data_IF_739684718590
#
_entry.id   IF_739684718590
#
_cell.length_a   1.000
_cell.length_b   1.000
_cell.length_c   1.000
_cell.angle_alpha   90.00
_cell.angle_beta   90.00
_cell.angle_gamma   90.00
#
_symmetry.space_group_name_H-M   'P 1'
#
loop_
_entity.id
_entity.type
_entity.pdbx_description
1 polymer ?
#
# COMPACT_ATOMS: atom_id res chain seq x y z
N UNK A 1 17.44 -17.90 -9.32
CA UNK A 1 16.35 -17.61 -9.56
C UNK A 1 15.11 -17.27 -10.68
N UNK A 2 14.10 -17.07 -11.03
CA UNK A 2 13.48 -17.12 -12.44
C UNK A 2 13.02 -15.63 -12.25
N UNK A 3 13.75 -15.34 -13.86
CA UNK A 3 13.55 -13.25 -13.33
C UNK A 3 12.30 -13.01 -13.73
N UNK A 4 10.81 -13.64 -13.81
CA UNK A 4 9.64 -13.35 -13.06
C UNK A 4 9.69 -13.17 -11.93
N UNK A 5 10.24 -14.18 -10.61
CA UNK A 5 10.39 -14.64 -9.67
C UNK A 5 11.04 -12.78 -8.65
N UNK A 6 11.97 -12.72 -9.02
CA UNK A 6 12.91 -11.53 -8.78
C UNK A 6 11.96 -10.44 -9.51
N UNK A 7 11.26 -10.09 -10.65
CA UNK A 7 10.23 -9.17 -10.44
C UNK A 7 9.20 -8.72 -10.08
N UNK A 8 8.30 -9.80 -9.18
CA UNK A 8 7.66 -9.85 -8.64
C UNK A 8 8.01 -9.64 -6.89
N UNK A 9 9.47 -10.03 -6.58
CA UNK A 9 9.96 -9.82 -5.36
C UNK A 9 10.19 -8.56 -5.05
N UNK A 10 10.20 -7.67 -6.62
CA UNK A 10 10.76 -6.04 -6.65
C UNK A 10 9.16 -5.07 -6.21
N UNK A 11 8.00 -5.79 -6.59
CA UNK A 11 7.20 -5.51 -6.50
C UNK A 11 6.20 -5.70 -5.80
N UNK A 12 6.70 -6.64 -4.60
CA UNK A 12 5.99 -7.17 -3.29
C UNK A 12 6.76 -5.74 -2.47
N UNK A 13 8.04 -5.54 -2.81
CA UNK A 13 8.56 -4.68 -2.16
C UNK A 13 8.56 -3.16 -2.03
N UNK A 14 8.00 -2.62 -3.55
CA UNK A 14 7.78 -1.45 -3.84
C UNK A 14 6.06 -1.52 -3.67
N UNK A 15 5.21 -2.79 -3.12
CA UNK A 15 3.67 -2.35 -2.56
C UNK A 15 4.18 -2.44 -0.62
N UNK A 16 5.05 -3.00 -0.54
CA UNK A 16 5.37 -2.96 1.25
C UNK A 16 5.67 -2.10 1.27
N UNK A 17 6.57 -1.05 1.04
CA UNK A 17 7.40 0.33 1.21
C UNK A 17 6.18 1.17 0.64
N UNK A 18 5.17 1.66 -0.19
CA UNK A 18 3.77 2.27 -0.65
C UNK A 18 3.42 2.37 0.59
N UNK A 19 2.79 0.95 1.15
CA UNK A 19 1.57 0.79 2.19
C UNK A 19 2.32 1.43 3.72
N UNK A 20 3.10 0.96 3.82
CA UNK A 20 4.11 1.97 4.91
C UNK A 20 4.52 3.02 5.27
N UNK A 21 4.65 3.69 3.94
CA UNK A 21 4.67 4.90 3.77
C UNK A 21 3.56 5.71 4.44
N UNK A 22 2.70 5.32 3.97
CA UNK A 22 1.14 5.49 3.92
C UNK A 22 0.66 5.73 5.53
N UNK A 23 1.30 5.48 6.68
CA UNK A 23 1.47 5.76 8.29
C UNK A 23 1.77 7.32 7.63
N UNK A 24 2.45 8.53 6.95
CA UNK A 24 2.38 9.30 6.72
C UNK A 24 1.60 10.08 6.17
N UNK A 25 0.43 9.74 5.47
CA UNK A 25 -0.89 10.17 4.81
C UNK A 25 -1.65 11.61 5.91
N UNK A 26 -0.76 10.86 7.71
CA UNK A 26 -1.82 12.01 8.37
C UNK A 26 -1.10 13.38 8.64
N UNK A 27 -1.52 14.85 8.35
CA UNK A 27 -1.10 15.27 8.40
C UNK A 27 -1.56 16.20 9.84
N UNK A 28 -0.24 16.69 10.65
CA UNK A 28 -0.95 17.63 11.99
C UNK A 28 0.69 18.07 12.29
N UNK A 29 0.29 19.98 11.86
CA UNK A 29 1.71 20.95 12.51
C UNK A 29 1.95 21.33 13.38
N UNK A 30 0.93 20.53 14.23
CA UNK A 30 1.41 20.99 15.83
C UNK A 30 1.54 20.20 16.97
N UNK A 31 2.52 19.18 16.07
CA UNK A 31 3.25 18.57 17.29
C UNK A 31 2.92 17.56 18.44
N UNK A 32 1.54 17.64 17.85
CA UNK A 32 0.32 16.30 19.11
C UNK A 32 0.65 14.95 18.87
N UNK A 33 0.11 14.06 19.45
CA UNK A 33 -0.34 12.46 19.09
C UNK A 33 -1.04 12.47 18.15
N UNK A 34 -1.29 12.99 17.41
CA UNK A 34 -2.33 12.75 16.63
C UNK A 34 -2.20 11.92 15.45
N UNK A 35 -1.35 12.24 14.54
CA UNK A 35 -0.08 11.09 13.78
C UNK A 35 0.34 10.37 13.85
N UNK A 36 0.96 10.15 15.21
CA UNK A 36 1.21 8.85 15.63
C UNK A 36 -0.16 7.73 16.27
N UNK A 37 -1.42 8.33 16.79
CA UNK A 37 -2.74 7.81 17.04
C UNK A 37 -2.66 7.04 15.91
N UNK A 38 -3.19 8.31 14.75
CA UNK A 38 -3.58 7.56 13.41
C UNK A 38 -2.55 7.03 12.71
N UNK A 39 -1.51 7.11 12.80
CA UNK A 39 -0.67 6.27 12.17
C UNK A 39 -0.71 4.85 13.02
N UNK A 40 -0.44 4.80 14.13
CA UNK A 40 -0.75 3.68 14.78
C UNK A 40 -1.76 2.68 14.21
N UNK A 41 -3.25 3.62 14.23
CA UNK A 41 -4.55 2.98 13.74
C UNK A 41 -3.90 2.43 12.28
N UNK A 42 -3.64 3.25 11.30
CA UNK A 42 -3.13 2.56 10.10
C UNK A 42 -2.75 1.03 10.06
N UNK A 43 -2.01 1.01 10.92
CA UNK A 43 -0.49 0.14 10.85
C UNK A 43 -1.54 -1.27 11.49
N UNK A 44 -2.24 -0.67 12.11
CA UNK A 44 -3.21 -1.98 12.53
C UNK A 44 -4.40 -2.46 11.82
N UNK A 45 -4.32 -1.42 10.72
CA UNK A 45 -5.49 -1.25 9.88
C UNK A 45 -4.69 -2.37 8.96
N UNK A 46 -3.64 -2.20 8.42
CA UNK A 46 -2.81 -2.96 7.09
C UNK A 46 -2.85 -4.55 7.65
N UNK A 47 -2.45 -4.27 8.97
CA UNK A 47 -2.44 -6.11 9.63
C UNK A 47 -3.80 -6.80 9.56
N UNK A 48 -4.83 -5.85 10.40
CA UNK A 48 -6.36 -6.77 9.96
C UNK A 48 -6.85 -7.13 8.90
N UNK A 49 -6.11 -6.33 7.42
CA UNK A 49 -6.76 -6.62 5.84
C UNK A 49 -5.80 -7.66 4.89
N UNK A 50 -4.92 -7.90 6.05
CA UNK A 50 -3.71 -9.01 5.37
C UNK A 50 -2.39 -7.92 4.36
N UNK A 51 -2.53 -7.26 4.85
CA UNK A 51 -1.76 -6.16 4.00
C UNK A 51 -0.60 -5.86 4.28
N UNK A 52 -0.36 -5.77 5.56
CA UNK A 52 1.18 -6.12 5.88
C UNK A 52 2.06 -6.94 5.01
N UNK A 53 3.43 -6.30 4.84
CA UNK A 53 4.65 -7.43 3.82
C UNK A 53 4.53 -8.82 4.20
N UNK A 54 4.51 -9.47 5.03
CA UNK A 54 4.45 -10.76 5.36
C UNK A 54 3.86 -11.38 4.09
N UNK A 55 2.50 -10.72 4.49
CA UNK A 55 0.95 -12.18 3.46
C UNK A 55 1.56 -11.93 2.64
N UNK A 56 2.39 -10.92 1.58
CA UNK A 56 2.32 -10.83 0.23
C UNK A 56 2.58 -11.90 -0.53
N UNK A 57 3.67 -13.09 0.20
CA UNK A 57 4.67 -14.05 -0.49
C UNK A 57 3.00 -14.75 -0.85
N UNK A 58 2.37 -14.92 -0.21
CA UNK A 58 0.79 -15.97 -0.81
C UNK A 58 -0.47 -15.30 -1.45
N UNK A 59 -0.34 -13.60 -2.06
CA UNK A 59 -1.03 -12.61 -2.56
C UNK A 59 -0.52 -12.26 -4.02
N UNK A 60 -1.34 -12.65 -5.29
CA UNK A 60 -0.70 -11.62 -6.05
C UNK A 60 -0.70 -10.55 -5.83
N UNK A 61 0.10 -9.90 -6.91
CA UNK A 61 -0.08 -8.39 -6.22
C UNK A 61 -0.94 -7.92 -6.80
N UNK A 62 -2.23 -7.85 -8.28
CA UNK A 62 -3.35 -7.47 -8.31
C UNK A 62 -4.57 -7.57 -6.81
N UNK A 63 -4.30 -8.31 -6.49
CA UNK A 63 -5.42 -8.99 -5.21
C UNK A 63 -4.75 -8.13 -4.17
N UNK A 64 -3.75 -7.51 -3.70
CA UNK A 64 -3.23 -6.83 -2.76
C UNK A 64 -3.65 -5.55 -2.71
N UNK A 65 -3.40 -5.05 -4.30
CA UNK A 65 -3.69 -3.90 -4.77
C UNK A 65 -5.27 -3.47 -4.33
N UNK A 66 -5.91 -4.45 -4.94
CA UNK A 66 -7.68 -4.56 -4.64
C UNK A 66 -8.51 -4.50 -3.23
N UNK A 67 -7.17 -4.91 -3.05
CA UNK A 67 -7.80 -4.84 -0.99
C UNK A 67 -7.22 -3.50 -0.75
N UNK A 68 -5.98 -3.22 -1.01
CA UNK A 68 -5.70 -1.63 -0.08
C UNK A 68 -6.50 -0.29 -0.71
N UNK A 69 -6.96 -0.63 -2.05
CA UNK A 69 -7.73 0.54 -2.72
C UNK A 69 -9.10 0.07 -2.12
N UNK A 70 -9.75 -0.78 -1.50
CA UNK A 70 -10.89 -0.68 -0.69
C UNK A 70 -10.86 -0.82 0.81
N UNK A 71 -9.88 -0.79 1.52
CA UNK A 71 -9.52 -0.75 2.92
C UNK A 71 -10.26 0.94 3.26
N UNK A 72 -11.31 0.83 3.98
CA UNK A 72 -11.65 1.85 4.81
C UNK A 72 -10.15 2.99 5.37
N UNK A 73 -10.70 4.00 5.53
CA UNK A 73 -9.73 4.65 6.16
C UNK A 73 -9.40 4.32 7.83
N UNK A 74 -8.48 4.86 8.32
CA UNK A 74 -8.05 4.02 9.82
C UNK A 74 -9.29 5.17 10.78
N UNK A 75 -9.79 4.32 11.79
CA UNK A 75 -9.77 4.64 12.93
C UNK A 75 -9.33 4.68 14.24
N UNK A 76 -8.55 5.71 15.08
CA UNK A 76 -8.11 5.38 16.50
C UNK A 76 -9.25 4.36 16.99
N UNK A 77 -8.90 3.50 18.03
CA UNK A 77 -10.01 3.04 19.15
C UNK A 77 -9.18 3.76 20.72
N UNK A 78 -7.98 4.03 20.38
CA UNK A 78 -7.71 5.12 21.40
C UNK A 78 -7.78 6.00 21.77
N UNK A 79 -8.72 7.11 22.63
CA UNK A 79 -9.25 8.46 22.91
C UNK A 79 -8.22 9.15 22.52
N UNK A 80 -7.30 10.23 22.04
CA UNK A 80 -7.39 11.16 21.29
C UNK A 80 -6.64 11.58 22.56
N UNK A 81 -5.23 11.78 23.05
CA UNK A 81 -4.64 12.70 23.70
C UNK A 81 -5.27 13.80 23.39
N UNK A 82 -5.68 14.85 24.66
CA UNK A 82 -6.08 16.16 24.63
C UNK A 82 -5.40 17.10 23.84
N UNK A 83 -5.72 17.71 22.73
CA UNK A 83 -5.11 18.40 22.05
C UNK A 83 -5.78 20.10 21.62
N UNK A 84 -5.00 21.10 22.43
CA UNK A 84 -5.71 22.97 22.31
C UNK A 84 -6.20 22.91 21.09
N UNK A 85 -5.19 22.13 19.81
CA UNK A 85 -5.42 22.91 18.71
C UNK A 85 -6.57 21.76 17.61
N UNK A 86 -7.04 20.77 18.60
CA UNK A 86 -8.18 19.65 17.99
C UNK A 86 -9.07 20.44 17.10
N UNK A 87 -9.50 21.16 17.20
CA UNK A 87 -10.75 21.87 16.30
C UNK A 87 -9.81 22.42 14.32
N UNK A 88 -8.69 22.20 14.51
CA UNK A 88 -7.72 22.48 13.20
C UNK A 88 -7.58 20.65 13.15
N UNK A 89 -7.58 19.83 13.51
CA UNK A 89 -7.16 18.72 13.10
C UNK A 89 -8.88 18.44 12.14
N UNK A 90 -8.07 18.17 11.02
CA UNK A 90 -8.89 17.33 10.04
C UNK A 90 -8.76 16.17 10.00
N UNK A 91 -10.05 14.85 9.71
CA UNK A 91 -10.21 13.70 9.19
C UNK A 91 -8.88 13.52 8.20
N UNK A 92 -8.39 12.56 8.49
CA UNK A 92 -6.97 12.28 7.50
C UNK A 92 -7.61 11.49 6.60
N UNK A 93 -7.21 11.77 4.91
CA UNK A 93 -7.78 11.28 4.06
C UNK A 93 -7.02 9.92 3.53
N UNK A 94 -6.79 9.21 4.32
CA UNK A 94 -5.55 7.85 4.14
C UNK A 94 -5.85 7.46 2.77
N UNK A 95 -7.19 7.26 2.41
CA UNK A 95 -7.56 6.53 1.14
C UNK A 95 -7.57 7.47 -0.15
N UNK A 96 -7.46 8.90 0.02
CA UNK A 96 -7.18 9.39 -1.12
C UNK A 96 -5.67 9.05 -1.55
N UNK A 97 -5.02 9.53 -0.72
CA UNK A 97 -3.47 9.30 -0.45
C UNK A 97 -2.90 7.82 -1.20
N UNK A 98 -3.16 7.09 -0.33
CA UNK A 98 -3.13 5.83 -0.90
C UNK A 98 -3.32 5.67 -2.09
N UNK A 99 -4.59 5.72 -2.57
CA UNK A 99 -5.51 5.33 -4.23
C UNK A 99 -3.84 6.09 -5.29
N UNK A 100 -3.93 7.73 -5.08
CA UNK A 100 -3.49 7.93 -5.62
C UNK A 100 -2.00 7.12 -5.91
N UNK A 101 -1.28 6.71 -4.82
CA UNK A 101 0.03 6.00 -4.79
C UNK A 101 -0.18 4.72 -5.58
N UNK A 102 -1.32 4.29 -5.12
CA UNK A 102 -1.25 2.70 -5.86
C UNK A 102 -1.90 3.27 -7.72
N UNK A 103 -2.39 3.88 -8.15
CA UNK A 103 -2.45 4.21 -9.27
C UNK A 103 -1.08 4.13 -10.29
N UNK A 104 -0.25 5.31 -9.55
CA UNK A 104 1.29 5.08 -9.75
C UNK A 104 1.84 3.97 -9.91
N UNK A 105 2.04 2.95 -8.94
CA UNK A 105 2.30 1.74 -8.26
C UNK A 105 1.80 0.81 -9.83
N UNK A 106 0.48 0.76 -9.84
CA UNK A 106 -0.04 -0.08 -11.32
C UNK A 106 0.89 0.41 -12.46
N UNK A 107 0.60 1.73 -12.95
CA UNK A 107 0.98 2.30 -13.90
C UNK A 107 2.25 2.04 -14.31
N UNK A 108 3.26 1.97 -13.10
CA UNK A 108 4.75 1.60 -13.80
C UNK A 108 5.65 0.21 -13.32
N UNK A 109 4.29 -0.95 -12.44
CA UNK A 109 4.95 -1.96 -12.64
C UNK A 109 5.58 -2.75 -14.00
N UNK A 110 6.22 -3.31 -13.50
CA UNK A 110 7.28 -3.78 -14.90
C UNK A 110 6.47 -5.13 -15.36
N UNK A 111 5.59 -5.83 -14.84
CA UNK A 111 4.43 -7.40 -15.27
C UNK A 111 3.33 -6.99 -15.50
N UNK A 112 3.53 -7.78 -17.26
CA UNK A 112 1.95 -7.87 -17.43
C UNK A 112 0.94 -8.77 -16.81
N UNK A 113 -0.48 -8.27 -17.19
CA UNK A 113 -1.43 -8.67 -16.57
C UNK A 113 -1.27 -9.71 -16.23
N UNK A 114 -1.29 -10.59 -16.73
CA UNK A 114 -0.75 -12.00 -16.69
C UNK A 114 -0.03 -12.25 -15.17
N UNK A 115 1.02 -11.92 -15.13
CA UNK A 115 1.69 -11.82 -14.45
C UNK A 115 1.65 -11.52 -12.80
N UNK A 116 1.31 -10.27 -13.20
CA UNK A 116 0.63 -9.72 -11.62
C UNK A 116 -0.52 -10.36 -11.25
N UNK A 117 -1.62 -10.90 -11.82
CA UNK A 117 -2.47 -12.11 -11.23
C UNK A 117 -1.90 -13.17 -10.60
N UNK A 118 -1.19 -13.45 -11.29
CA UNK A 118 -0.65 -15.02 -10.75
C UNK A 118 0.12 -15.15 -9.78
N UNK A 119 0.07 -16.75 -8.74
CA UNK A 119 0.98 -16.70 -7.65
C UNK A 119 1.63 -18.05 -7.84
N UNK A 120 2.84 -17.98 -7.80
CA UNK A 120 4.73 -18.83 -7.67
C UNK A 120 4.25 -18.73 -9.47
N UNK A 121 5.17 -19.80 -9.67
CA UNK A 121 5.55 -20.08 -11.05
C UNK A 121 4.55 -20.59 -11.85
N UNK A 122 4.01 -18.98 -12.79
CA UNK A 122 3.07 -19.39 -13.97
C UNK A 122 4.05 -18.96 -15.05
N UNK A 123 4.33 -20.40 -16.17
CA UNK A 123 4.75 -20.52 -16.85
C UNK A 123 4.38 -19.94 -18.13
N UNK A 124 3.84 -18.57 -18.49
CA UNK A 124 3.35 -18.16 -19.58
C UNK A 124 3.75 -17.18 -20.20
N UNK A 125 4.56 -16.01 -18.91
CA UNK A 125 5.41 -15.16 -18.90
C UNK A 125 7.05 -15.08 -19.87
N UNK A 126 6.94 -15.21 -20.76
CA UNK A 126 8.23 -15.25 -21.14
C UNK A 126 8.88 -14.03 -22.18
N UNK A 127 8.15 -13.20 -22.00
CA UNK A 127 8.93 -12.33 -22.60
C UNK A 127 8.52 -10.67 -22.10
N UNK A 128 9.90 -10.02 -21.90
CA UNK A 128 9.62 -8.81 -21.08
C UNK A 128 8.41 -7.67 -21.61
N UNK A 129 7.79 -7.03 -20.60
CA UNK A 129 6.91 -6.06 -21.08
C UNK A 129 7.31 -4.49 -22.18
N UNK A 130 6.99 -4.74 -23.47
CA UNK A 130 7.12 -3.85 -24.37
C UNK A 130 8.28 -3.04 -24.49
N UNK A 131 9.24 -3.04 -24.93
CA UNK A 131 10.33 -2.58 -25.94
C UNK A 131 9.10 -1.36 -26.77
N UNK A 132 9.31 -0.25 -26.13
CA UNK A 132 8.64 1.19 -26.30
C UNK A 132 9.30 1.09 -28.07
N UNK A 133 8.54 0.65 -28.96
CA UNK A 133 9.27 1.15 -29.88
C UNK A 133 9.00 2.96 -30.15
N UNK A 134 10.15 4.14 -30.07
CA UNK A 134 10.51 4.80 -30.56
C UNK A 134 11.85 4.90 -31.21
#
# INVERSE_FOLDING_TARGET
LDLLEEQRGFAGLKMSELLIQGVNYGDCDYGCGWNSTYGYAYMNKLEAENLWPEHFVHTSISKTVERAEVMPDPMPSERSTPCNMRQFHSVTKYRIGRSYRLEIFNNNIELCRECVRAIGRSSKCKEPPHSSQD
#
